data_IF_911886667017
#
_entry.id   IF_911886667017
#
_cell.length_a   1.000
_cell.length_b   1.000
_cell.length_c   1.000
_cell.angle_alpha   90.00
_cell.angle_beta   90.00
_cell.angle_gamma   90.00
#
_symmetry.space_group_name_H-M   'P 1'
#
loop_
_entity.id
_entity.type
_entity.pdbx_description
1 polymer ?
#
# COMPACT_ATOMS: atom_id res chain seq x y z
N UNK A 1 1.11 13.87 14.09
CA UNK A 1 1.13 13.01 12.82
C UNK A 1 -0.08 12.06 12.86
N UNK A 2 -0.89 12.29 11.67
CA UNK A 2 -1.81 11.65 12.03
C UNK A 2 -1.49 10.49 11.37
N UNK A 3 -1.49 9.15 11.99
CA UNK A 3 -1.26 7.83 11.94
C UNK A 3 -3.12 7.76 11.17
N UNK A 4 -2.39 7.91 10.07
CA UNK A 4 -3.12 7.38 8.93
C UNK A 4 -3.33 5.56 8.77
N UNK A 5 -4.59 5.01 9.31
CA UNK A 5 -4.63 3.83 9.15
C UNK A 5 -5.07 3.33 8.08
N UNK A 6 -4.70 2.05 7.05
CA UNK A 6 -5.19 1.93 6.16
C UNK A 6 -6.00 0.06 6.51
N UNK A 7 -7.06 -0.23 5.76
CA UNK A 7 -7.55 -1.70 6.00
C UNK A 7 -6.57 -2.00 4.41
N UNK A 8 -6.25 -3.52 5.32
CA UNK A 8 -5.53 -4.43 3.80
C UNK A 8 -6.43 -4.46 2.90
N UNK A 9 -8.03 -4.46 2.54
CA UNK A 9 -9.00 -4.38 1.59
C UNK A 9 -8.42 -3.14 0.76
N UNK A 10 -8.62 -2.09 1.36
CA UNK A 10 -8.14 -0.75 0.58
C UNK A 10 -7.06 -0.75 0.19
N UNK A 11 -6.18 -1.14 0.61
CA UNK A 11 -4.58 -1.19 -0.12
C UNK A 11 -4.72 -1.66 -1.28
N UNK A 12 -5.17 -3.47 -1.14
CA UNK A 12 -5.40 -4.02 -2.18
C UNK A 12 -6.19 -3.16 -3.62
N UNK A 13 -7.15 -2.79 -3.15
CA UNK A 13 -8.01 -1.65 -3.83
C UNK A 13 -7.40 -0.61 -5.14
N UNK A 14 -6.52 -0.07 -4.11
CA UNK A 14 -5.76 1.10 -4.54
C UNK A 14 -4.40 0.74 -5.38
N UNK A 15 -3.61 -0.30 -4.73
CA UNK A 15 -2.64 -1.11 -5.64
C UNK A 15 -3.34 -1.56 -7.24
N UNK A 16 -4.19 -1.88 -7.29
CA UNK A 16 -5.07 -2.07 -8.70
C UNK A 16 -5.52 -1.33 -9.00
N UNK A 17 -6.15 -0.04 -8.40
CA UNK A 17 -6.02 0.84 -9.06
C UNK A 17 -5.07 1.79 -9.97
N UNK A 18 -3.56 1.63 -9.45
CA UNK A 18 -2.60 1.99 -9.60
C UNK A 18 -1.96 1.24 -11.15
N UNK A 19 -2.38 -0.03 -11.28
CA UNK A 19 -2.48 -0.83 -12.49
C UNK A 19 -1.83 -0.08 -14.13
N UNK A 20 -2.65 1.23 -14.34
CA UNK A 20 -3.10 1.55 -15.13
C UNK A 20 -2.25 2.78 -15.46
N UNK A 21 -1.04 3.10 -13.99
CA UNK A 21 0.14 4.15 -13.79
C UNK A 21 1.01 3.77 -14.21
N UNK A 22 1.23 2.73 -13.84
CA UNK A 22 2.75 2.13 -13.34
C UNK A 22 3.06 0.79 -14.10
N UNK A 23 1.46 0.39 -14.57
CA UNK A 23 2.33 -1.15 -15.55
C UNK A 23 2.45 -2.20 -15.02
N UNK A 24 1.41 -3.52 -15.36
CA UNK A 24 1.71 -4.74 -14.60
C UNK A 24 2.79 -5.08 -13.89
N UNK A 25 3.91 -5.21 -14.82
CA UNK A 25 5.28 -5.47 -14.15
C UNK A 25 5.23 -5.08 -13.09
N UNK A 26 5.50 -3.29 -12.50
CA UNK A 26 5.47 -2.60 -11.46
C UNK A 26 4.15 -3.27 -10.19
N UNK A 27 2.92 -3.39 -10.63
CA UNK A 27 1.81 -3.78 -9.19
C UNK A 27 2.34 -5.52 -9.20
N UNK A 28 2.86 -5.92 -9.90
CA UNK A 28 3.24 -7.70 -9.55
C UNK A 28 4.32 -7.24 -8.32
N UNK A 29 6.09 -6.53 -8.80
CA UNK A 29 6.76 -6.33 -7.57
C UNK A 29 6.24 -5.50 -6.28
N UNK A 30 5.24 -4.99 -6.43
CA UNK A 30 4.66 -4.25 -5.21
C UNK A 30 4.03 -5.01 -4.46
N UNK A 31 3.19 -5.48 -4.90
CA UNK A 31 2.42 -6.74 -4.23
C UNK A 31 3.14 -8.07 -3.67
N UNK A 32 4.16 -8.47 -4.31
CA UNK A 32 4.87 -9.52 -3.69
C UNK A 32 5.59 -9.38 -2.91
N UNK A 33 6.59 -7.92 -2.54
CA UNK A 33 6.77 -7.47 -1.22
C UNK A 33 5.86 -6.70 -0.42
N UNK A 34 4.99 -6.05 -0.45
CA UNK A 34 3.82 -5.82 0.56
C UNK A 34 3.73 -7.37 1.47
N UNK A 35 3.10 -8.73 0.25
CA UNK A 35 3.36 -9.89 0.96
C UNK A 35 3.97 -10.78 1.47
N UNK A 36 5.31 -10.57 0.94
CA UNK A 36 6.60 -11.22 2.04
C UNK A 36 6.71 -10.49 3.03
N UNK A 37 6.22 -8.93 3.46
CA UNK A 37 6.20 -8.28 4.89
C UNK A 37 4.87 -8.34 5.77
N UNK A 38 4.41 -9.56 5.04
CA UNK A 38 2.71 -9.35 5.48
C UNK A 38 1.93 -8.15 5.34
N UNK A 39 1.77 -7.31 5.00
CA UNK A 39 1.15 -6.31 4.68
C UNK A 39 -0.11 -6.45 3.88
N UNK A 40 -0.05 -7.42 3.49
CA UNK A 40 -1.22 -7.84 3.14
C UNK A 40 -1.64 -9.61 3.02
N UNK A 41 -1.34 -9.42 4.55
CA UNK A 41 -1.86 -10.67 4.82
C UNK A 41 -2.80 -10.96 6.13
N UNK A 42 -4.31 -11.13 5.52
CA UNK A 42 -5.03 -11.43 5.88
C UNK A 42 -6.66 -11.52 4.83
N UNK A 43 -6.62 -12.99 4.51
CA UNK A 43 -7.88 -12.88 3.49
C UNK A 43 -9.06 -12.94 4.48
N UNK A 44 -9.03 -13.23 5.49
CA UNK A 44 -10.57 -13.05 6.07
C UNK A 44 -10.44 -12.15 7.36
N UNK A 45 -9.88 -11.14 7.10
CA UNK A 45 -9.75 -10.08 8.18
C UNK A 45 -9.87 -8.56 7.68
N UNK A 46 -10.82 -7.99 7.06
CA UNK A 46 -10.95 -6.56 7.10
C UNK A 46 -10.61 -5.88 8.45
N UNK A 47 -10.20 -6.20 9.31
CA UNK A 47 -9.92 -5.62 10.54
C UNK A 47 -8.01 -5.62 11.23
N UNK A 48 -7.65 -5.78 9.63
CA UNK A 48 -5.58 -5.47 10.00
C UNK A 48 -5.64 -4.40 9.01
N UNK A 49 -5.04 -3.66 10.11
CA UNK A 49 -4.74 -2.14 10.20
C UNK A 49 -3.43 -1.49 9.48
N UNK A 50 -2.84 -1.35 8.58
CA UNK A 50 -1.28 -0.49 8.60
C UNK A 50 -1.58 1.04 8.77
N UNK A 51 -0.47 1.43 9.23
CA UNK A 51 -0.15 3.00 9.43
C UNK A 51 0.68 3.20 7.48
N UNK A 52 0.36 4.72 7.21
CA UNK A 52 1.53 4.73 6.24
C UNK A 52 3.06 4.52 6.53
N UNK A 53 3.55 4.63 7.73
CA UNK A 53 4.90 4.65 7.70
C UNK A 53 5.36 3.21 7.86
N UNK A 54 4.16 2.34 8.22
CA UNK A 54 4.61 0.93 8.45
C UNK A 54 4.56 0.20 6.77
N UNK A 55 3.82 0.85 5.52
CA UNK A 55 4.25 0.63 4.38
C UNK A 55 4.81 1.13 3.80
N UNK A 56 5.47 2.66 4.41
CA UNK A 56 6.13 3.43 3.89
C UNK A 56 7.87 2.90 4.14
N UNK A 57 7.69 2.47 5.22
CA UNK A 57 9.10 1.50 5.25
C UNK A 57 9.61 0.00 4.92
N UNK A 58 8.58 -0.56 4.55
CA UNK A 58 8.60 -1.81 3.86
C UNK A 58 8.36 -1.52 2.18
N UNK A 59 8.15 -0.40 1.71
CA UNK A 59 8.88 0.01 0.48
C UNK A 59 9.86 0.99 0.13
N UNK A 60 10.31 1.65 1.09
CA UNK A 60 11.47 2.50 1.28
C UNK A 60 12.99 1.85 0.39
N UNK A 61 13.28 0.53 1.21
CA UNK A 61 14.25 -0.33 0.57
C UNK A 61 14.27 -0.90 -1.00
N UNK A 62 13.14 -0.97 -0.92
CA UNK A 62 12.90 -2.02 -2.79
C UNK A 62 12.78 0.02 -3.97
N UNK A 63 11.92 0.59 -3.58
CA UNK A 63 11.89 1.49 -4.29
C UNK A 63 12.65 3.06 -3.89
N UNK A 64 13.51 2.94 -2.92
CA UNK A 64 13.96 3.96 -2.59
C UNK A 64 13.98 5.66 -2.66
N UNK A 65 14.44 6.47 -3.57
CA UNK A 65 13.61 7.78 -4.04
C UNK A 65 12.38 7.76 -4.94
N UNK A 66 11.96 6.62 -4.76
CA UNK A 66 10.70 6.78 -5.76
C UNK A 66 9.37 6.73 -4.90
N UNK A 67 9.65 6.17 -3.33
CA UNK A 67 8.80 5.78 -2.21
C UNK A 67 7.90 6.72 -1.97
N UNK A 68 8.19 7.94 -1.85
CA UNK A 68 7.56 9.20 -1.66
C UNK A 68 6.16 9.24 -2.59
N UNK A 69 6.59 9.30 -3.69
CA UNK A 69 5.75 9.23 -5.06
C UNK A 69 5.10 8.35 -5.07
N UNK A 70 5.06 7.14 -4.86
CA UNK A 70 4.19 5.89 -4.65
C UNK A 70 3.24 6.28 -3.60
N UNK A 71 3.58 6.62 -2.35
CA UNK A 71 2.68 6.50 -1.58
C UNK A 71 1.55 7.55 -1.55
N UNK A 72 1.85 8.77 -1.77
CA UNK A 72 1.44 9.91 -2.55
C UNK A 72 0.54 9.44 -3.50
N UNK A 73 0.80 8.58 -4.15
CA UNK A 73 -0.34 7.68 -5.36
C UNK A 73 -1.14 6.92 -4.44
N UNK A 74 -0.97 5.95 -3.72
CA UNK A 74 -1.17 5.43 -2.88
C UNK A 74 -2.13 5.92 -2.20
N UNK A 75 -2.40 6.86 -1.30
CA UNK A 75 -2.99 7.62 -0.55
C UNK A 75 -4.48 8.15 -1.39
N UNK A 76 -3.86 9.05 -2.68
CA UNK A 76 -5.13 9.03 -3.49
C UNK A 76 -6.17 8.14 -3.58
N UNK A 77 -5.90 7.00 -3.93
CA UNK A 77 -6.86 5.70 -4.36
C UNK A 77 -7.19 5.37 -2.98
N UNK A 78 -6.25 5.66 -2.05
CA UNK A 78 -6.94 5.09 -0.57
C UNK A 78 -8.44 5.76 -0.27
N UNK A 79 -9.39 4.94 0.10
CA UNK A 79 -10.38 5.26 0.58
C UNK A 79 -10.53 5.90 2.08
N UNK A 80 -9.67 6.52 2.71
CA UNK A 80 -9.53 6.59 4.03
C UNK A 80 -10.71 7.51 4.62
N UNK A 81 -10.95 6.38 5.54
CA UNK A 81 -12.22 6.74 6.60
C UNK A 81 -11.24 7.58 7.55
N UNK A 82 -11.61 9.75 7.05
CA UNK A 82 -11.33 10.72 7.98
C UNK A 82 -12.34 10.17 9.49
N UNK A 83 -11.55 10.18 10.71
CA UNK A 83 -11.64 10.18 11.79
C UNK A 83 -11.80 11.70 12.07
#
# INVERSE_FOLDING_TARGET
>A
MIANKVLASDLREAIRGMDNLFGNSFIKLLLEHLQAHRILFDDDNNSCMYTFDEINSVLTPVFGEATPLLMSQLEKYLHVEKN
#
